data_IF_069415383538
#
_entry.id   IF_069415383538
#
_cell.length_a   1.000
_cell.length_b   1.000
_cell.length_c   1.000
_cell.angle_alpha   90.00
_cell.angle_beta   90.00
_cell.angle_gamma   90.00
#
_symmetry.space_group_name_H-M   'P 1'
#
loop_
_entity.id
_entity.type
_entity.pdbx_description
1 polymer ?
#
# COMPACT_ATOMS: atom_id res chain seq x y z
N UNK A 1 1.35 17.60 -0.93
CA UNK A 1 2.48 17.37 -0.31
C UNK A 1 3.30 15.81 -0.14
N UNK A 2 2.37 15.39 0.89
CA UNK A 2 2.79 14.28 1.31
C UNK A 2 2.89 13.19 -0.33
N UNK A 3 2.52 13.12 -1.44
CA UNK A 3 2.95 12.27 -2.18
C UNK A 3 4.48 12.64 -2.91
N UNK A 4 4.89 14.13 -3.00
CA UNK A 4 6.26 14.54 -3.53
C UNK A 4 7.24 13.66 -2.75
N UNK A 5 7.32 14.40 -1.27
CA UNK A 5 8.20 13.47 -0.42
C UNK A 5 8.52 11.95 -0.31
N UNK A 6 7.30 11.49 -0.54
CA UNK A 6 6.79 9.92 -1.01
C UNK A 6 8.00 9.63 -2.36
N UNK A 7 7.81 10.69 -3.29
CA UNK A 7 8.39 10.14 -4.59
C UNK A 7 10.22 10.45 -4.36
N UNK A 8 10.26 10.85 -3.93
CA UNK A 8 11.79 11.52 -3.28
C UNK A 8 12.34 10.54 -2.54
N UNK A 9 11.95 9.64 -1.54
CA UNK A 9 12.21 8.31 -0.66
C UNK A 9 12.48 7.55 -1.82
N UNK A 10 11.44 7.34 -2.75
CA UNK A 10 11.94 5.70 -3.38
C UNK A 10 13.09 6.35 -4.42
N UNK A 11 13.46 7.83 -4.99
CA UNK A 11 14.35 7.75 -5.72
C UNK A 11 15.61 7.87 -5.07
N UNK A 12 15.31 8.30 -3.70
CA UNK A 12 16.44 7.86 -3.01
C UNK A 12 17.12 6.59 -2.62
N UNK A 13 15.88 6.07 -2.86
CA UNK A 13 16.58 4.23 -2.07
C UNK A 13 16.74 3.30 -3.18
N UNK A 14 16.08 4.41 -4.62
CA UNK A 14 16.73 3.33 -6.16
C UNK A 14 17.97 3.20 -6.35
N UNK A 15 18.84 4.64 -6.00
CA UNK A 15 20.10 5.48 -6.00
C UNK A 15 21.05 5.00 -5.08
N UNK A 16 20.41 4.37 -3.60
CA UNK A 16 20.97 3.68 -2.63
C UNK A 16 21.52 2.29 -3.02
N UNK A 17 20.56 1.67 -3.50
CA UNK A 17 20.30 0.11 -3.98
C UNK A 17 21.42 -0.29 -4.72
N UNK A 18 21.35 0.66 -5.84
CA UNK A 18 22.06 0.84 -7.27
C UNK A 18 23.69 1.20 -6.70
N UNK A 19 24.26 2.24 -6.03
CA UNK A 19 25.37 2.24 -5.49
C UNK A 19 25.64 0.94 -4.85
N UNK A 20 25.21 0.72 -3.72
CA UNK A 20 25.78 -0.31 -2.34
C UNK A 20 25.88 -1.53 -3.79
N UNK A 21 24.88 -2.44 -4.30
CA UNK A 21 24.81 -3.21 -5.28
C UNK A 21 26.02 -3.14 -5.87
N UNK A 22 26.22 -2.07 -6.60
CA UNK A 22 27.76 -1.64 -7.42
C UNK A 22 28.88 -1.87 -6.73
N UNK A 23 29.09 -1.71 -5.45
CA UNK A 23 30.23 -1.48 -4.86
C UNK A 23 30.17 -2.94 -4.20
N UNK A 24 29.32 -3.74 -4.12
CA UNK A 24 29.39 -5.45 -4.04
C UNK A 24 29.62 -5.84 -5.26
N UNK A 25 29.44 -5.59 -6.22
CA UNK A 25 29.35 -6.60 -7.19
C UNK A 25 31.08 -6.04 -7.62
N UNK A 26 31.66 -5.25 -7.19
CA UNK A 26 32.84 -5.05 -7.58
C UNK A 26 33.90 -6.00 -6.60
N UNK A 27 33.44 -5.88 -5.18
CA UNK A 27 33.89 -6.39 -4.07
C UNK A 27 34.21 -7.68 -4.23
N UNK A 28 33.51 -8.54 -5.06
CA UNK A 28 33.05 -9.81 -4.74
C UNK A 28 33.33 -10.28 -6.94
N UNK A 29 33.58 -9.15 -7.37
CA UNK A 29 34.24 -9.46 -8.53
C UNK A 29 33.06 -10.16 -9.41
N UNK A 30 31.97 -9.94 -9.50
CA UNK A 30 30.53 -10.75 -9.98
C UNK A 30 30.69 -9.83 -11.60
N UNK A 31 31.47 -9.05 -11.91
CA UNK A 31 31.31 -8.93 -13.45
C UNK A 31 29.76 -8.01 -13.66
N UNK A 32 28.76 -7.60 -12.43
CA UNK A 32 27.61 -7.05 -12.63
C UNK A 32 27.39 -5.75 -13.02
N UNK A 33 27.33 -4.72 -13.53
CA UNK A 33 26.73 -3.52 -13.41
C UNK A 33 24.91 -3.30 -13.09
N UNK A 34 24.22 -3.12 -11.85
CA UNK A 34 23.13 -2.37 -12.30
C UNK A 34 23.45 -1.06 -12.54
N UNK A 35 22.34 -0.46 -13.45
CA UNK A 35 21.72 0.68 -14.04
C UNK A 35 20.27 0.50 -13.59
N UNK A 36 19.72 1.30 -13.21
CA UNK A 36 18.39 1.93 -12.61
C UNK A 36 17.93 3.54 -13.94
N UNK A 37 17.23 3.01 -14.63
CA UNK A 37 16.32 3.94 -15.19
C UNK A 37 15.04 4.50 -14.83
N UNK A 38 15.30 5.46 -13.87
CA UNK A 38 13.49 5.74 -13.03
C UNK A 38 12.48 6.50 -14.60
N UNK A 39 11.29 6.41 -14.50
CA UNK A 39 10.49 7.05 -14.94
C UNK A 39 9.37 7.94 -14.06
N UNK A 40 9.55 9.09 -14.02
CA UNK A 40 9.00 9.92 -12.78
C UNK A 40 8.05 11.19 -13.78
N UNK A 41 7.38 11.57 -13.37
CA UNK A 41 6.42 12.77 -13.80
C UNK A 41 7.36 13.49 -14.37
N UNK A 42 8.67 14.02 -13.73
CA UNK A 42 9.25 14.86 -13.93
C UNK A 42 10.16 14.59 -14.93
N UNK A 43 10.40 13.49 -15.81
CA UNK A 43 11.25 13.04 -16.73
C UNK A 43 10.37 12.30 -17.83
N UNK A 44 8.95 12.20 -17.44
CA UNK A 44 7.73 12.06 -18.61
C UNK A 44 6.84 12.45 -18.69
N UNK A 45 6.22 13.00 -20.35
CA UNK A 45 5.68 13.80 -20.79
C UNK A 45 4.40 13.43 -20.99
N UNK A 46 3.73 12.61 -19.46
CA UNK A 46 2.74 11.98 -19.50
C UNK A 46 2.21 11.31 -18.07
N UNK A 47 0.86 11.38 -17.31
CA UNK A 47 0.97 10.87 -16.05
C UNK A 47 0.49 9.72 -15.80
N UNK A 48 0.74 9.28 -14.83
CA UNK A 48 0.90 7.51 -14.15
C UNK A 48 0.19 6.76 -14.82
N UNK A 49 -0.82 6.69 -15.24
CA UNK A 49 -1.76 5.87 -16.01
C UNK A 49 -1.05 5.33 -17.44
N UNK A 50 -0.56 6.51 -18.02
CA UNK A 50 0.47 6.39 -19.37
C UNK A 50 1.84 5.27 -18.95
N UNK A 51 2.42 5.49 -17.67
CA UNK A 51 3.49 4.86 -17.37
C UNK A 51 3.26 3.06 -17.31
N UNK A 52 2.34 2.71 -17.01
CA UNK A 52 1.80 1.22 -16.95
C UNK A 52 0.92 0.67 -18.47
N UNK A 53 0.39 1.46 -19.08
CA UNK A 53 0.51 1.32 -20.35
C UNK A 53 1.65 1.21 -21.53
N UNK A 54 2.61 2.49 -20.96
CA UNK A 54 3.98 2.26 -22.12
C UNK A 54 4.92 1.22 -21.53
N UNK A 55 4.74 0.94 -20.39
CA UNK A 55 5.58 -0.63 -19.88
C UNK A 55 5.12 -1.66 -20.45
N UNK A 56 3.68 -2.10 -20.41
CA UNK A 56 2.96 -2.81 -21.37
C UNK A 56 3.12 -3.10 -22.65
N UNK A 57 2.96 -1.92 -22.96
CA UNK A 57 3.45 -2.07 -25.12
C UNK A 57 5.02 -2.59 -25.04
N UNK A 58 5.79 -1.87 -24.39
CA UNK A 58 7.02 -2.08 -24.14
C UNK A 58 7.53 -3.95 -24.07
N UNK A 59 6.61 -4.55 -23.29
CA UNK A 59 6.71 -6.09 -22.85
C UNK A 59 6.09 -6.67 -24.22
N UNK A 60 5.05 -6.08 -24.84
CA UNK A 60 4.37 -6.60 -25.77
C UNK A 60 5.28 -6.72 -26.97
N UNK A 61 6.31 -5.72 -27.20
CA UNK A 61 7.04 -5.19 -28.16
C UNK A 61 8.19 -6.21 -28.20
N UNK A 62 8.01 -7.17 -26.77
CA UNK A 62 9.12 -8.27 -26.55
C UNK A 62 10.20 -7.39 -26.98
N UNK A 63 11.28 -5.93 -26.29
CA UNK A 63 12.19 -5.28 -27.24
C UNK A 63 12.75 -5.19 -25.35
N UNK A 64 14.22 -6.16 -25.34
CA UNK A 64 14.92 -6.38 -24.92
C UNK A 64 15.81 -4.95 -24.22
N UNK A 65 14.95 -4.19 -23.60
CA UNK A 65 15.78 -3.40 -23.38
C UNK A 65 15.88 -3.03 -21.85
N UNK A 66 15.09 -3.85 -20.96
CA UNK A 66 15.74 -4.07 -19.34
C UNK A 66 15.06 -5.57 -19.05
N UNK A 67 16.39 -5.70 -18.15
CA UNK A 67 16.57 -7.23 -17.49
C UNK A 67 15.28 -7.48 -16.45
N UNK A 68 15.61 -6.20 -15.59
CA UNK A 68 14.35 -6.26 -14.45
C UNK A 68 13.28 -5.04 -14.43
N UNK A 69 12.11 -5.03 -14.04
CA UNK A 69 11.35 -4.00 -13.88
C UNK A 69 10.39 -4.45 -12.73
N UNK A 70 10.44 -2.86 -12.15
CA UNK A 70 9.61 -2.57 -10.45
C UNK A 70 8.22 -2.30 -11.10
N UNK A 71 7.69 -2.82 -10.42
CA UNK A 71 5.91 -2.30 -11.49
C UNK A 71 5.21 -2.58 -9.71
N UNK A 72 3.95 -1.64 -9.78
CA UNK A 72 2.85 -2.26 -8.89
C UNK A 72 2.07 -3.37 -9.09
N UNK A 73 1.90 -4.26 -7.98
CA UNK A 73 1.33 -5.56 -8.06
C UNK A 73 -0.39 -5.66 -8.58
N UNK A 74 -0.77 -4.92 -8.32
CA UNK A 74 -2.27 -4.84 -9.42
C UNK A 74 -1.93 -5.23 -10.74
N UNK A 75 -0.17 -4.68 -11.46
CA UNK A 75 -0.84 -4.85 -12.77
C UNK A 75 0.35 -6.78 -12.72
N UNK A 76 0.45 -7.88 -11.74
CA UNK A 76 1.06 -9.03 -12.11
C UNK A 76 0.59 -9.83 -12.99
N UNK A 77 -1.76 -9.96 -13.00
CA UNK A 77 -1.97 -10.51 -13.84
C UNK A 77 -1.22 -10.52 -15.29
N UNK A 78 -1.49 -8.87 -15.71
CA UNK A 78 -1.36 -8.05 -16.96
C UNK A 78 -0.07 -8.92 -17.33
N UNK A 79 1.53 -8.26 -16.40
CA UNK A 79 2.40 -8.52 -17.27
C UNK A 79 2.96 -9.76 -16.86
N UNK A 80 2.56 -10.74 -16.00
CA UNK A 80 2.97 -12.21 -16.27
C UNK A 80 3.23 -13.23 -17.50
N UNK A 81 2.80 -12.78 -18.66
CA UNK A 81 3.27 -13.49 -19.48
C UNK A 81 4.28 -12.86 -20.40
N UNK A 82 4.98 -11.87 -20.12
CA UNK A 82 6.04 -11.42 -20.17
C UNK A 82 7.27 -11.77 -19.67
N UNK A 83 6.98 -11.75 -18.19
CA UNK A 83 7.80 -12.03 -17.13
C UNK A 83 8.35 -13.11 -17.07
N UNK A 84 9.37 -13.96 -16.64
CA UNK A 84 10.11 -15.43 -16.50
C UNK A 84 9.91 -15.72 -15.09
N UNK A 85 9.47 -17.17 -15.03
CA UNK A 85 9.32 -17.63 -14.09
C UNK A 85 10.19 -18.05 -12.73
N UNK A 86 10.31 -17.22 -11.97
CA UNK A 86 11.50 -16.88 -10.77
C UNK A 86 12.07 -18.52 -9.78
N UNK A 87 11.11 -19.27 -10.14
CA UNK A 87 11.50 -20.39 -9.45
C UNK A 87 11.87 -21.65 -10.63
N UNK A 88 12.24 -20.86 -11.68
CA UNK A 88 13.26 -21.64 -12.41
C UNK A 88 14.78 -21.19 -12.02
N UNK A 89 14.99 -20.22 -11.21
CA UNK A 89 15.98 -19.36 -11.31
C UNK A 89 16.64 -19.03 -9.70
N UNK A 90 15.94 -19.18 -8.71
CA UNK A 90 15.80 -19.23 -7.22
C UNK A 90 15.30 -20.18 -6.55
N UNK A 91 16.51 -20.82 -5.43
CA UNK A 91 16.02 -21.53 -4.19
C UNK A 91 14.83 -22.16 -3.77
N UNK A 92 14.26 -22.43 -3.62
CA UNK A 92 12.98 -22.92 -2.78
C UNK A 92 12.81 -22.21 -1.47
N UNK A 93 14.06 -22.38 -0.43
CA UNK A 93 14.68 -22.02 0.27
C UNK A 93 14.63 -20.33 0.46
N UNK A 94 14.83 -19.93 -0.59
CA UNK A 94 14.68 -18.51 -0.67
C UNK A 94 13.64 -17.68 -1.16
N UNK A 95 12.84 -18.38 -2.09
CA UNK A 95 11.08 -18.16 -2.02
C UNK A 95 10.16 -18.65 -0.57
N UNK A 96 10.63 -19.05 -0.26
CA UNK A 96 9.85 -19.73 0.81
C UNK A 96 10.22 -18.38 2.24
N UNK A 97 11.13 -17.83 1.87
CA UNK A 97 11.31 -16.41 2.77
C UNK A 97 10.17 -15.35 2.43
N UNK A 98 9.12 -15.62 0.84
CA UNK A 98 8.57 -14.30 0.95
C UNK A 98 7.31 -15.55 0.72
N UNK A 99 7.00 -16.18 1.51
CA UNK A 99 5.47 -17.24 1.60
C UNK A 99 4.30 -15.90 2.34
N UNK A 100 3.20 -16.51 2.18
CA UNK A 100 1.71 -15.46 2.99
C UNK A 100 1.65 -14.42 1.56
N UNK A 101 1.52 -12.45 2.26
CA UNK A 101 1.58 -11.81 1.54
C UNK A 101 2.22 -11.49 0.43
N UNK A 102 3.22 -11.53 0.22
CA UNK A 102 4.10 -11.56 -1.01
C UNK A 102 4.21 -12.67 -1.78
N UNK A 103 3.66 -13.95 -1.59
CA UNK A 103 3.49 -14.93 -2.09
C UNK A 103 2.08 -14.42 -3.23
N UNK A 104 1.16 -13.94 -2.63
CA UNK A 104 -0.31 -13.47 -3.28
C UNK A 104 -0.44 -12.50 -4.41
N UNK A 105 0.78 -11.75 -4.12
CA UNK A 105 0.78 -10.61 -5.00
C UNK A 105 2.13 -10.84 -6.15
N UNK A 106 2.93 -11.43 -5.92
CA UNK A 106 3.95 -11.97 -6.67
C UNK A 106 3.82 -13.46 -7.45
N UNK A 107 2.93 -14.18 -7.11
CA UNK A 107 2.52 -15.43 -8.49
C UNK A 107 1.10 -15.43 -8.74
N UNK A 108 1.21 -15.27 -10.18
CA UNK A 108 -0.41 -15.63 -10.96
C UNK A 108 0.10 -17.06 -11.61
N UNK A 109 -0.96 -17.68 -12.03
CA UNK A 109 -1.23 -19.02 -12.59
C UNK A 109 0.55 -19.99 -12.39
N UNK A 110 0.20 -20.27 -10.91
CA UNK A 110 1.47 -20.98 -10.75
C UNK A 110 2.82 -20.58 -10.75
N UNK A 111 2.81 -19.14 -11.58
CA UNK A 111 4.88 -18.35 -12.41
C UNK A 111 4.63 -17.55 -11.05
N UNK A 112 5.81 -17.79 -10.05
CA UNK A 112 6.34 -16.20 -9.78
C UNK A 112 7.11 -15.78 -10.42
N UNK A 113 6.26 -14.73 -10.66
CA UNK A 113 6.55 -13.49 -11.76
C UNK A 113 7.18 -11.95 -10.96
N UNK A 114 7.54 -11.95 -9.83
CA UNK A 114 7.96 -10.90 -9.18
C UNK A 114 8.22 -11.10 -7.72
N UNK A 115 9.13 -10.61 -7.13
CA UNK A 115 9.90 -10.46 -5.77
C UNK A 115 9.26 -8.63 -5.23
N UNK A 116 8.56 -8.80 -3.93
CA UNK A 116 8.36 -7.81 -3.54
C UNK A 116 9.78 -6.83 -2.85
N UNK A 117 9.87 -5.87 -3.44
CA UNK A 117 11.17 -5.12 -2.73
C UNK A 117 10.88 -3.74 -1.29
N UNK A 118 9.39 -3.74 -1.63
CA UNK A 118 8.79 -2.87 -0.76
C UNK A 118 7.11 -3.62 -0.54
N UNK A 119 6.88 -3.30 0.60
CA UNK A 119 5.30 -3.71 1.68
C UNK A 119 5.05 -2.61 2.40
N UNK A 120 3.95 -2.28 1.57
CA UNK A 120 3.17 -1.16 2.24
C UNK A 120 2.16 -1.60 3.41
N UNK A 121 1.50 -0.97 4.30
CA UNK A 121 0.66 -1.73 5.24
C UNK A 121 0.00 -0.07 5.38
N UNK A 122 -1.83 -0.19 5.54
CA UNK A 122 -2.72 1.13 6.13
C UNK A 122 -2.74 0.52 8.18
N UNK A 123 -2.16 1.41 8.81
CA UNK A 123 -2.36 1.48 10.18
C UNK A 123 -2.94 2.72 10.43
N UNK A 124 -4.29 2.24 11.79
CA UNK A 124 -4.55 3.30 12.36
C UNK A 124 -3.25 3.59 13.51
N UNK A 125 -3.26 5.51 13.38
CA UNK A 125 -2.73 6.12 14.15
C UNK A 125 -3.44 6.42 15.49
N UNK A 126 -3.19 6.76 16.19
CA UNK A 126 -3.86 6.82 17.50
C UNK A 126 -2.77 7.88 18.00
N UNK A 127 -3.44 8.95 18.80
CA UNK A 127 -2.78 10.09 19.66
C UNK A 127 -2.94 9.74 21.09
N UNK A 128 -1.45 9.08 21.41
CA UNK A 128 -1.24 8.75 22.84
C UNK A 128 -1.53 9.39 24.29
N UNK A 129 -1.32 10.83 23.75
CA UNK A 129 -1.48 11.60 24.81
C UNK A 129 -2.72 11.90 25.20
N UNK A 130 -3.76 12.32 24.12
CA UNK A 130 -5.05 12.05 24.46
C UNK A 130 -5.94 11.09 25.20
N UNK A 131 -4.89 10.12 24.64
CA UNK A 131 -5.71 8.48 25.02
C UNK A 131 -5.50 8.67 26.68
N UNK A 132 -3.95 8.91 27.27
CA UNK A 132 -3.86 8.82 28.70
C UNK A 132 -4.43 10.26 29.26
N UNK A 133 -4.50 11.27 28.89
CA UNK A 133 -4.91 12.37 29.19
C UNK A 133 -6.59 11.89 29.73
N UNK A 134 -7.31 11.19 29.12
CA UNK A 134 -8.80 10.67 29.27
C UNK A 134 -8.65 9.52 29.76
N UNK A 135 -7.58 8.83 30.20
CA UNK A 135 -7.77 7.25 30.99
C UNK A 135 -8.47 6.39 29.82
N UNK A 136 -8.27 6.46 28.67
CA UNK A 136 -9.06 5.67 27.53
C UNK A 136 -8.37 4.47 27.03
N UNK A 137 -7.75 3.75 26.99
CA UNK A 137 -7.51 2.64 25.95
C UNK A 137 -7.59 2.71 24.45
N UNK A 138 -6.60 2.10 23.76
CA UNK A 138 -6.22 2.11 22.51
C UNK A 138 -7.24 0.87 22.32
N UNK A 139 -8.25 1.84 21.24
CA UNK A 139 -9.81 0.97 20.14
C UNK A 139 -9.14 -0.51 19.69
N UNK A 140 -9.97 -1.34 20.20
CA UNK A 140 -9.54 -2.60 19.27
C UNK A 140 -11.21 -3.03 18.38
N UNK A 141 -12.18 -2.06 18.50
CA UNK A 141 -13.13 -2.25 17.64
C UNK A 141 -13.74 -0.77 17.01
N UNK A 142 -14.23 -0.42 15.67
CA UNK A 142 -14.82 0.60 15.39
C UNK A 142 -15.77 1.34 16.41
N UNK A 143 -17.00 0.18 16.93
CA UNK A 143 -17.56 1.05 18.14
C UNK A 143 -16.51 0.89 19.53
N UNK A 144 -15.54 0.83 19.80
CA UNK A 144 -14.81 1.33 21.07
C UNK A 144 -14.16 2.52 20.05
N UNK A 145 -13.68 2.78 18.81
CA UNK A 145 -13.05 3.97 18.49
C UNK A 145 -13.97 4.66 18.80
N UNK A 146 -15.48 4.85 18.15
CA UNK A 146 -16.33 5.81 17.68
C UNK A 146 -16.79 6.23 19.53
N UNK A 147 -16.46 5.19 20.40
CA UNK A 147 -17.14 5.91 22.13
C UNK A 147 -16.01 6.51 22.18
N UNK A 148 -14.64 6.25 22.22
CA UNK A 148 -13.15 7.07 22.77
C UNK A 148 -13.27 8.59 22.26
N UNK A 149 -13.50 8.43 20.66
CA UNK A 149 -13.31 9.76 19.97
C UNK A 149 -14.31 10.28 20.19
N UNK A 150 -15.38 9.79 20.17
CA UNK A 150 -17.01 11.18 21.11
C UNK A 150 -16.48 11.71 22.36
N UNK A 151 -16.19 10.84 23.24
CA UNK A 151 -15.36 11.40 24.74
C UNK A 151 -14.48 12.41 24.51
N UNK A 152 -13.52 11.57 24.00
CA UNK A 152 -12.06 12.82 23.38
C UNK A 152 -12.81 14.36 23.42
N UNK A 153 -13.27 14.19 21.84
CA UNK A 153 -14.00 15.23 21.21
C UNK A 153 -14.64 16.44 22.38
N UNK A 154 -15.62 15.95 22.97
CA UNK A 154 -16.59 15.78 24.05
C UNK A 154 -15.87 17.32 24.99
N UNK A 155 -14.75 16.26 25.91
CA UNK A 155 -14.02 16.90 26.47
C UNK A 155 -13.18 18.04 26.22
N UNK A 156 -12.11 17.89 24.87
CA UNK A 156 -11.92 19.28 24.58
C UNK A 156 -12.38 20.03 23.94
N UNK A 157 -13.60 19.83 23.25
CA UNK A 157 -14.41 21.06 23.54
C UNK A 157 -14.82 21.78 24.14
N UNK A 158 -14.65 21.28 25.45
CA UNK A 158 -14.84 22.36 27.20
C UNK A 158 -13.75 23.20 27.01
N UNK A 159 -12.65 22.79 26.31
CA UNK A 159 -11.36 23.61 26.85
C UNK A 159 -11.41 24.42 25.34
N UNK A 160 -12.17 24.72 24.61
CA UNK A 160 -11.74 25.59 23.19
C UNK A 160 -11.84 24.87 22.22
N UNK A 161 -11.05 23.78 22.52
CA UNK A 161 -10.00 22.93 21.47
C UNK A 161 -11.21 22.06 20.21
N UNK A 162 -10.71 22.15 19.29
CA UNK A 162 -11.20 21.59 17.83
C UNK A 162 -11.11 20.90 17.27
N UNK A 163 -10.85 19.76 17.42
CA UNK A 163 -10.35 18.52 16.77
C UNK A 163 -10.67 17.27 15.83
N UNK A 164 -10.27 16.55 15.77
CA UNK A 164 -11.10 15.32 14.49
C UNK A 164 -10.61 14.46 14.50
N UNK A 165 -11.74 13.81 15.19
CA UNK A 165 -11.34 12.27 16.18
C UNK A 165 -11.26 11.60 15.16
N UNK A 166 -11.30 11.32 13.68
CA UNK A 166 -11.26 10.24 12.48
C UNK A 166 -10.40 10.87 11.22
N UNK A 167 -9.85 10.10 11.06
CA UNK A 167 -9.39 10.63 9.25
C UNK A 167 -9.25 9.17 8.51
N UNK A 168 -10.12 9.05 7.59
CA UNK A 168 -10.40 7.57 7.23
C UNK A 168 -9.34 7.65 5.84
N UNK A 169 -8.61 8.82 5.33
CA UNK A 169 -8.09 9.18 4.26
C UNK A 169 -8.68 8.58 2.86
N UNK A 170 -9.79 9.03 2.36
CA UNK A 170 -10.63 9.22 1.43
C UNK A 170 -10.33 10.27 0.06
N UNK A 171 -9.30 10.28 -0.81
CA UNK A 171 -8.55 11.06 -1.52
C UNK A 171 -9.42 11.81 -3.02
N UNK A 172 -9.89 11.77 -3.86
CA UNK A 172 -10.29 11.51 -5.25
C UNK A 172 -9.11 10.92 -5.73
N UNK A 173 -9.55 9.50 -6.26
CA UNK A 173 -8.81 8.65 -7.05
C UNK A 173 -8.60 7.31 -6.33
N UNK A 174 -7.64 6.50 -6.71
CA UNK A 174 -7.54 4.89 -7.09
C UNK A 174 -7.09 4.52 -5.14
N UNK A 175 -6.53 5.63 -4.17
CA UNK A 175 -6.22 5.61 -2.79
C UNK A 175 -7.73 5.68 -2.55
N UNK A 176 -8.85 5.63 -3.09
CA UNK A 176 -10.46 6.03 -2.05
C UNK A 176 -10.64 4.43 -1.89
N UNK A 177 -10.21 3.76 -2.73
CA UNK A 177 -10.64 1.92 -3.36
C UNK A 177 -10.13 1.34 -2.03
N UNK A 178 -8.35 1.69 -2.02
CA UNK A 178 -8.11 0.93 -0.98
C UNK A 178 -8.40 0.79 0.57
N UNK A 179 -8.57 2.74 0.58
CA UNK A 179 -9.34 2.49 1.90
C UNK A 179 -10.94 2.08 2.56
N UNK A 180 -11.63 2.46 1.33
CA UNK A 180 -12.59 1.08 1.08
C UNK A 180 -12.79 0.26 1.46
N UNK A 181 -11.83 -0.74 0.72
CA UNK A 181 -11.73 -2.15 1.14
C UNK A 181 -11.13 -2.43 1.94
N UNK A 182 -9.76 -1.78 2.75
CA UNK A 182 -9.54 -1.89 4.14
C UNK A 182 -10.40 -2.12 5.07
N UNK A 183 -11.87 -0.98 5.02
CA UNK A 183 -12.41 -0.56 5.87
C UNK A 183 -13.50 -2.22 6.19
N UNK A 184 -13.73 -2.31 4.74
CA UNK A 184 -14.83 -3.82 3.76
C UNK A 184 -13.88 -4.80 4.63
N UNK A 185 -12.68 -5.06 4.69
CA UNK A 185 -11.70 -6.55 5.04
C UNK A 185 -12.19 -6.55 6.22
N UNK A 186 -12.20 -5.25 7.74
CA UNK A 186 -12.43 -5.37 8.79
C UNK A 186 -13.25 -5.78 9.11
N UNK A 187 -14.95 -6.15 8.66
CA UNK A 187 -15.53 -6.55 8.80
C UNK A 187 -15.79 -8.19 8.33
N UNK A 188 -15.29 -8.59 7.71
CA UNK A 188 -14.73 -9.97 7.81
C UNK A 188 -15.08 -11.10 9.05
N UNK A 189 -15.77 -12.10 9.13
CA UNK A 189 -16.42 -13.22 10.21
C UNK A 189 -14.82 -13.29 10.81
N UNK A 190 -13.62 -13.56 10.57
CA UNK A 190 -12.36 -14.13 11.02
C UNK A 190 -10.90 -14.05 10.31
N UNK A 191 -10.19 -13.59 10.59
CA UNK A 191 -8.97 -13.84 10.30
C UNK A 191 -8.43 -14.47 8.78
N UNK A 192 -8.96 -15.29 8.68
CA UNK A 192 -8.97 -16.30 7.63
C UNK A 192 -9.62 -16.26 6.15
N UNK A 193 -11.29 -15.63 6.87
CA UNK A 193 -12.50 -15.10 6.24
C UNK A 193 -11.65 -13.87 4.71
N UNK A 194 -12.54 -14.28 3.52
CA UNK A 194 -12.17 -13.36 2.38
C UNK A 194 -12.44 -12.12 3.16
N UNK A 195 -12.68 -10.75 2.25
CA UNK A 195 -13.45 -9.94 2.11
C UNK A 195 -15.19 -10.36 2.23
N UNK A 196 -15.48 -9.89 2.88
CA UNK A 196 -17.24 -9.71 2.32
C UNK A 196 -17.54 -9.13 0.92
N UNK A 197 -18.48 -10.06 0.34
CA UNK A 197 -18.91 -9.48 -0.84
C UNK A 197 -19.64 -8.40 -0.75
N UNK A 198 -19.78 -7.30 -1.93
CA UNK A 198 -19.64 -6.22 -1.72
C UNK A 198 -21.47 -6.04 -1.70
N UNK A 199 -22.06 -6.96 -2.14
CA UNK A 199 -23.76 -6.80 -1.88
C UNK A 199 -24.48 -7.64 -0.77
N UNK A 200 -24.11 -7.83 -0.03
CA UNK A 200 -23.82 -8.62 1.22
C UNK A 200 -24.36 -7.89 2.40
N UNK A 201 -25.26 -8.39 3.21
CA UNK A 201 -25.02 -7.62 4.45
C UNK A 201 -24.31 -7.27 5.34
N UNK A 202 -23.04 -7.97 5.40
CA UNK A 202 -21.64 -7.62 6.10
C UNK A 202 -21.37 -6.02 5.69
N UNK A 203 -21.13 -6.05 4.13
CA UNK A 203 -20.52 -4.57 3.73
C UNK A 203 -21.53 -3.50 3.83
N UNK A 204 -23.44 -3.87 3.85
CA UNK A 204 -23.91 -2.74 4.41
C UNK A 204 -23.48 -2.57 5.67
N UNK A 205 -23.40 -3.54 6.51
CA UNK A 205 -23.25 -2.84 8.14
C UNK A 205 -22.11 -2.12 7.90
N UNK A 206 -20.69 -2.92 7.06
CA UNK A 206 -19.59 -1.87 7.25
C UNK A 206 -19.85 -0.55 6.82
N UNK A 207 -20.16 -0.34 5.53
CA UNK A 207 -20.68 1.36 4.97
C UNK A 207 -21.20 1.50 5.78
N UNK A 208 -22.34 1.62 6.54
CA UNK A 208 -23.08 2.18 7.78
C UNK A 208 -22.16 2.73 9.08
N UNK A 209 -21.66 1.79 9.18
CA UNK A 209 -20.43 2.20 10.36
C UNK A 209 -19.55 3.20 9.91
N UNK A 210 -18.82 2.71 8.98
CA UNK A 210 -17.78 4.27 7.71
C UNK A 210 -18.52 5.57 7.79
N UNK A 211 -20.05 5.80 7.58
CA UNK A 211 -20.74 7.03 7.42
C UNK A 211 -21.33 7.04 8.82
N UNK A 212 -21.42 6.40 9.75
CA UNK A 212 -21.17 6.73 11.28
C UNK A 212 -20.16 7.59 11.63
N UNK A 213 -19.31 6.84 11.39
CA UNK A 213 -17.74 7.55 11.52
C UNK A 213 -17.14 8.84 11.13
N UNK A 214 -17.83 9.07 9.48
CA UNK A 214 -17.38 10.32 9.33
C UNK A 214 -18.78 11.61 10.02
N UNK A 215 -19.77 10.67 9.88
CA UNK A 215 -21.15 11.93 10.61
C UNK A 215 -20.44 12.57 11.68
N UNK A 216 -20.07 11.51 12.38
CA UNK A 216 -20.13 11.35 14.21
C UNK A 216 -18.55 12.20 14.26
N UNK A 217 -17.76 11.76 13.71
CA UNK A 217 -15.70 11.91 14.39
C UNK A 217 -15.08 13.13 13.22
N UNK A 218 -15.78 12.81 11.87
CA UNK A 218 -15.13 13.67 10.93
C UNK A 218 -15.67 14.85 10.72
N UNK A 219 -15.04 15.99 9.81
CA UNK A 219 -15.40 17.07 9.64
C UNK A 219 -15.02 17.64 8.03
N UNK A 220 -15.11 16.57 7.62
CA UNK A 220 -15.21 16.19 5.47
C UNK A 220 -14.08 16.83 5.14
N UNK A 221 -12.45 17.05 5.86
CA UNK A 221 -11.21 18.03 5.52
C UNK A 221 -10.53 16.48 5.10
N UNK A 222 -9.98 16.45 4.30
CA UNK A 222 -8.40 15.56 3.91
C UNK A 222 -7.41 16.89 4.56
N UNK A 223 -6.61 16.19 5.42
CA UNK A 223 -5.24 16.57 6.37
C UNK A 223 -3.78 15.60 5.61
#
# INVERSE_FOLDING_TARGET
MAGQSYLESFENLYALITKEFNKYSKKENLDIKLKFTLFSIENSTRDWDSFDSAMYLLLQQKKQKYDMIIYDPLFTRRYSPHLVNLKDYISEDHLNMYLGDSEKIGVYNNKWVGLPLLLKYTVLYSNINLLKKYDEKIPKTWDQMLKTAKHILHEEYKFGNNIVGYNGYFPKGESTMCSAYSFLYSFRDSKESPIPDINSKTAEEAFNKLFELKTELSNGMLY
#
